data_IF_858591042507
#
_entry.id   IF_858591042507
#
_cell.length_a   1.000
_cell.length_b   1.000
_cell.length_c   1.000
_cell.angle_alpha   90.00
_cell.angle_beta   90.00
_cell.angle_gamma   90.00
#
_symmetry.space_group_name_H-M   'P 1'
#
loop_
_entity.id
_entity.type
_entity.pdbx_description
1 polymer ?
#
# COMPACT_ATOMS: atom_id res chain seq x y z
N UNK A 1 -6.42 27.88 18.91
CA UNK A 1 -7.21 26.88 18.80
C UNK A 1 -7.59 26.02 17.78
N UNK A 2 -6.71 24.91 17.66
CA UNK A 2 -6.75 23.68 16.75
C UNK A 2 -8.30 22.86 16.62
N UNK A 3 -8.57 23.42 15.11
CA UNK A 3 -10.05 22.99 14.85
C UNK A 3 -9.98 21.64 15.07
N UNK A 4 -10.65 21.01 16.00
CA UNK A 4 -10.79 19.55 15.78
C UNK A 4 -12.00 19.46 14.55
N UNK A 5 -11.37 18.74 13.67
CA UNK A 5 -12.35 17.96 12.56
C UNK A 5 -12.54 16.47 13.07
N UNK A 6 -14.11 16.35 12.76
CA UNK A 6 -14.19 14.69 12.93
C UNK A 6 -15.13 14.51 11.83
N UNK A 7 -14.35 13.43 11.61
CA UNK A 7 -15.27 12.39 10.23
C UNK A 7 -15.03 11.08 10.61
N UNK A 8 -16.50 10.55 10.30
CA UNK A 8 -16.93 9.10 9.77
C UNK A 8 -16.70 8.33 8.92
N UNK A 9 -15.37 7.40 9.53
CA UNK A 9 -15.67 6.34 8.36
C UNK A 9 -16.18 5.19 8.11
N UNK A 10 -16.53 4.34 7.33
CA UNK A 10 -17.27 3.07 7.43
C UNK A 10 -15.83 2.39 6.83
N UNK A 11 -16.36 1.54 7.98
CA UNK A 11 -14.81 0.22 7.64
C UNK A 11 -13.29 0.53 7.96
N UNK A 12 -12.10 0.27 7.47
CA UNK A 12 -11.02 0.30 7.83
C UNK A 12 -10.67 1.70 6.57
N UNK A 13 -10.44 2.89 7.59
CA UNK A 13 -9.64 4.33 7.04
C UNK A 13 -8.78 4.17 6.60
N UNK A 14 -8.58 4.62 5.20
CA UNK A 14 -7.88 4.88 4.28
C UNK A 14 -7.01 6.36 4.15
N UNK A 15 -5.89 6.27 4.09
CA UNK A 15 -5.32 7.83 3.95
C UNK A 15 -4.14 7.57 2.59
N UNK A 16 -4.44 8.74 1.67
CA UNK A 16 -3.30 9.16 0.72
C UNK A 16 -3.17 10.12 0.89
N UNK A 17 -1.58 10.52 1.10
CA UNK A 17 -0.82 11.20 1.53
C UNK A 17 -0.40 11.90 -0.18
N UNK A 18 0.17 12.99 -0.15
CA UNK A 18 0.60 13.67 -1.65
C UNK A 18 0.38 15.01 -2.03
N UNK A 19 0.68 15.46 -3.27
CA UNK A 19 0.54 17.24 -3.49
C UNK A 19 -0.76 16.81 -4.16
N UNK A 20 -1.28 18.36 -3.38
CA UNK A 20 -2.71 18.82 -3.67
C UNK A 20 -3.36 18.47 -4.78
N UNK A 21 -2.44 18.40 -5.89
CA UNK A 21 -3.04 18.09 -7.72
C UNK A 21 -3.06 17.06 -7.79
N UNK A 22 -1.87 15.75 -7.28
CA UNK A 22 -2.06 14.57 -7.38
C UNK A 22 -3.91 14.38 -6.48
N UNK A 23 -3.89 14.65 -5.52
CA UNK A 23 -5.02 14.48 -5.16
C UNK A 23 -6.34 14.53 -5.26
N UNK A 24 -6.38 16.12 -5.97
CA UNK A 24 -7.56 16.48 -6.65
C UNK A 24 -7.62 15.52 -7.86
N UNK A 25 -6.46 14.85 -8.50
CA UNK A 25 -6.80 13.68 -9.79
C UNK A 25 -6.97 13.21 -9.18
N UNK A 26 -7.07 12.04 -7.85
CA UNK A 26 -7.79 11.27 -7.91
C UNK A 26 -9.30 11.19 -7.28
N UNK A 27 -9.44 12.38 -6.39
CA UNK A 27 -10.71 12.23 -5.73
C UNK A 27 -11.65 12.59 -7.14
N UNK A 28 -11.20 13.48 -8.09
CA UNK A 28 -11.81 13.16 -9.58
C UNK A 28 -12.06 11.84 -9.72
N UNK A 29 -11.20 10.84 -9.64
CA UNK A 29 -11.33 9.49 -9.74
C UNK A 29 -10.12 8.60 -10.17
N UNK A 30 -9.27 9.52 -10.47
CA UNK A 30 -7.80 9.06 -11.32
C UNK A 30 -7.04 8.41 -10.02
N UNK A 31 -6.98 7.03 -10.79
CA UNK A 31 -5.73 5.83 -9.98
C UNK A 31 -4.58 6.02 -10.94
N UNK A 32 -3.73 6.31 -10.86
CA UNK A 32 -2.00 6.65 -11.16
C UNK A 32 -1.30 5.20 -10.25
N UNK A 33 -1.17 4.30 -10.97
CA UNK A 33 -0.31 3.00 -10.51
C UNK A 33 0.99 2.59 -11.12
N UNK A 34 1.75 2.79 -10.27
CA UNK A 34 2.83 2.70 -10.96
C UNK A 34 3.21 1.46 -10.86
N UNK A 35 4.92 1.03 -11.77
CA UNK A 35 5.68 -0.60 -11.55
C UNK A 35 5.93 -0.74 -10.30
N UNK A 36 6.39 -1.88 -9.38
CA UNK A 36 6.94 -1.79 -8.40
C UNK A 36 8.44 -1.80 -9.08
N UNK A 37 8.74 -2.13 -10.16
CA UNK A 37 10.26 -1.56 -10.82
C UNK A 37 10.34 -0.45 -10.88
N UNK A 38 9.60 0.54 -10.39
CA UNK A 38 9.77 2.27 -10.40
C UNK A 38 10.20 2.39 -9.05
N UNK A 39 9.98 1.91 -8.28
CA UNK A 39 10.13 2.12 -6.76
C UNK A 39 11.55 1.55 -6.62
N UNK A 40 11.95 0.14 -7.13
CA UNK A 40 13.54 -0.21 -7.19
C UNK A 40 14.75 0.82 -7.77
N UNK A 41 14.18 1.09 -8.57
CA UNK A 41 15.08 2.61 -9.07
C UNK A 41 14.94 3.78 -8.38
N UNK A 42 14.26 3.80 -7.64
CA UNK A 42 13.60 5.46 -6.65
C UNK A 42 15.20 5.32 -5.25
N UNK A 43 15.47 3.88 -5.21
CA UNK A 43 16.44 3.89 -4.07
C UNK A 43 17.62 4.15 -3.98
N UNK A 44 18.32 3.12 -5.80
CA UNK A 44 19.25 3.74 -6.89
C UNK A 44 19.85 5.18 -6.82
N UNK A 45 18.68 5.82 -7.17
CA UNK A 45 18.84 7.44 -7.30
C UNK A 45 19.17 7.94 -5.94
N UNK A 46 18.87 7.39 -4.48
CA UNK A 46 18.98 7.95 -3.29
C UNK A 46 17.52 8.23 -2.27
N UNK A 47 16.71 7.93 -3.18
CA UNK A 47 15.29 8.08 -2.68
C UNK A 47 15.12 7.00 -1.64
N UNK A 48 15.17 6.91 -0.47
CA UNK A 48 14.95 5.59 0.36
C UNK A 48 13.81 6.03 1.33
N UNK A 49 12.95 6.77 1.20
CA UNK A 49 12.01 7.31 1.89
C UNK A 49 10.48 6.45 1.17
N UNK A 50 10.79 6.73 -0.67
CA UNK A 50 9.73 5.81 -1.69
C UNK A 50 10.15 4.86 -2.17
N UNK A 51 11.62 4.89 -2.88
CA UNK A 51 12.32 3.69 -3.12
C UNK A 51 12.58 2.50 -1.96
N UNK A 52 12.68 0.91 -2.94
CA UNK A 52 12.90 0.02 -2.11
C UNK A 52 13.37 -0.97 -3.14
N UNK A 53 14.72 -1.14 -3.07
CA UNK A 53 15.66 -2.35 -4.35
C UNK A 53 15.23 -3.58 -3.95
N UNK A 54 14.60 -4.09 -2.79
CA UNK A 54 14.07 -5.31 -2.60
C UNK A 54 12.58 -5.55 -3.24
N UNK A 55 12.14 -4.38 -3.46
CA UNK A 55 10.41 -4.52 -3.60
C UNK A 55 10.34 -5.26 -4.56
N UNK A 56 9.32 -6.11 -4.25
CA UNK A 56 9.07 -7.64 -4.96
C UNK A 56 10.10 -8.28 -5.28
N UNK A 57 10.69 -8.41 -4.91
CA UNK A 57 12.18 -9.25 -5.26
C UNK A 57 12.34 -10.37 -4.38
N UNK A 58 12.79 -11.48 -4.53
CA UNK A 58 12.84 -12.61 -3.39
C UNK A 58 14.58 -12.26 -3.02
N UNK A 59 14.59 -11.92 -1.78
CA UNK A 59 15.78 -12.02 -1.16
C UNK A 59 16.36 -13.33 -0.53
N UNK A 60 17.99 -13.67 -1.13
CA UNK A 60 18.52 -14.58 -0.58
C UNK A 60 19.37 -14.46 0.03
N UNK A 61 19.81 -14.29 1.34
CA UNK A 61 21.04 -13.88 2.46
C UNK A 61 22.16 -15.23 2.05
N UNK A 62 21.95 -16.30 1.86
CA UNK A 62 22.85 -17.12 2.10
C UNK A 62 22.14 -18.68 1.62
N UNK A 63 22.73 -18.87 -0.01
CA UNK A 63 21.74 -19.97 -0.30
C UNK A 63 22.41 -20.57 -1.37
N UNK A 64 21.74 -21.57 -2.07
CA UNK A 64 22.59 -22.40 -3.00
C UNK A 64 21.10 -22.98 -4.05
N UNK A 65 21.20 -23.05 -5.64
CA UNK A 65 19.86 -23.07 -6.29
C UNK A 65 20.74 -23.94 -7.28
N UNK A 66 19.71 -25.07 -6.89
CA UNK A 66 20.19 -25.99 -7.91
C UNK A 66 19.47 -26.29 -9.38
N UNK A 67 19.84 -26.45 -10.07
CA UNK A 67 19.37 -26.62 -11.94
C UNK A 67 19.44 -27.80 -12.44
N UNK A 68 18.52 -28.81 -12.14
CA UNK A 68 17.96 -29.87 -12.70
C UNK A 68 18.34 -30.01 -14.28
N UNK A 69 18.58 -29.21 -14.74
CA UNK A 69 18.61 -29.48 -16.31
C UNK A 69 19.83 -29.68 -16.74
N UNK A 70 20.60 -29.06 -16.12
CA UNK A 70 22.42 -29.03 -16.21
C UNK A 70 23.18 -29.56 -15.13
N UNK A 71 22.84 -30.15 -13.95
CA UNK A 71 23.18 -30.85 -13.04
C UNK A 71 24.41 -29.92 -12.61
N UNK A 72 23.72 -28.49 -12.40
CA UNK A 72 25.17 -27.34 -11.89
C UNK A 72 24.03 -26.90 -10.79
N UNK A 73 25.18 -26.48 -9.69
CA UNK A 73 24.87 -25.59 -8.44
C UNK A 73 25.59 -24.59 -8.33
N UNK A 74 24.46 -23.29 -7.89
CA UNK A 74 24.77 -21.86 -8.08
C UNK A 74 24.70 -20.99 -6.43
N UNK A 75 26.08 -20.89 -5.94
CA UNK A 75 25.81 -20.22 -4.72
C UNK A 75 25.18 -19.05 -5.00
N UNK A 76 24.04 -18.58 -4.55
CA UNK A 76 23.41 -17.35 -3.97
C UNK A 76 23.19 -16.41 -2.98
N UNK A 77 23.94 -15.30 -3.14
CA UNK A 77 24.48 -14.95 -1.46
C UNK A 77 24.26 -13.38 -1.52
N UNK A 78 23.14 -12.74 -1.01
CA UNK A 78 23.01 -11.48 -0.88
C UNK A 78 22.12 -11.15 -2.19
N UNK A 79 21.80 -12.04 -3.27
CA UNK A 79 21.48 -11.83 -4.74
C UNK A 79 19.73 -11.91 -4.26
N UNK A 80 19.01 -10.93 -5.36
CA UNK A 80 17.92 -10.78 -5.68
C UNK A 80 17.32 -10.88 -6.62
N UNK A 81 16.35 -12.24 -6.54
CA UNK A 81 15.69 -12.68 -7.84
C UNK A 81 14.26 -12.15 -8.04
N UNK A 82 14.01 -12.35 -9.69
CA UNK A 82 12.84 -11.37 -10.14
C UNK A 82 12.09 -12.24 -10.17
N UNK A 83 10.88 -12.24 -9.98
CA UNK A 83 9.46 -13.29 -10.34
C UNK A 83 8.69 -12.50 -11.52
N UNK A 84 7.72 -13.49 -12.28
CA UNK A 84 6.62 -12.79 -13.26
C UNK A 84 6.00 -11.31 -12.59
N UNK A 85 6.13 -11.45 -11.17
CA UNK A 85 4.99 -10.29 -10.35
C UNK A 85 6.06 -8.79 -9.97
N UNK A 86 7.12 -9.71 -10.24
CA UNK A 86 8.04 -8.26 -10.33
C UNK A 86 7.99 -7.22 -10.52
N UNK A 87 7.08 -6.91 -11.46
CA UNK A 87 7.06 -5.45 -12.14
C UNK A 87 5.42 -5.58 -12.32
N UNK A 88 4.33 -6.28 -11.45
CA UNK A 88 3.32 -5.47 -11.22
C UNK A 88 3.18 -4.41 -10.73
N UNK A 89 1.92 -3.81 -11.09
CA UNK A 89 1.44 -2.34 -10.85
C UNK A 89 0.52 -2.44 -9.76
N UNK A 90 1.27 -0.93 -8.92
CA UNK A 90 0.63 -1.28 -7.25
C UNK A 90 0.18 0.64 -7.24
N UNK A 91 -0.95 0.63 -5.95
CA UNK A 91 -1.67 1.71 -5.43
C UNK A 91 -1.50 1.55 -4.25
N UNK A 92 -0.39 2.42 -3.79
CA UNK A 92 -0.40 2.48 -2.26
C UNK A 92 -1.28 3.40 -1.26
N UNK A 93 -1.77 2.78 -0.21
CA UNK A 93 -1.83 4.01 0.66
C UNK A 93 -1.88 3.78 2.38
N UNK A 94 -2.30 4.89 3.58
CA UNK A 94 -1.87 4.43 4.69
C UNK A 94 -3.44 3.67 5.02
N UNK A 95 -3.18 2.52 5.66
CA UNK A 95 -4.05 1.51 6.48
C UNK A 95 -4.21 2.50 7.83
N UNK A 96 -5.11 2.63 8.73
CA UNK A 96 -5.50 2.56 10.01
C UNK A 96 -6.07 1.42 10.39
N UNK A 97 -5.30 0.56 11.41
CA UNK A 97 -5.72 -0.76 11.87
C UNK A 97 -7.08 -0.66 12.71
N UNK A 98 -8.20 -1.11 12.29
CA UNK A 98 -9.47 -0.96 12.42
C UNK A 98 -9.59 -2.02 14.09
N UNK A 99 -9.35 -2.42 14.19
CA UNK A 99 -8.80 -3.35 16.00
C UNK A 99 -8.40 -2.18 16.91
N UNK A 100 -8.25 -1.13 16.69
CA UNK A 100 -7.97 0.17 18.19
C UNK A 100 -8.72 0.80 17.80
N UNK A 101 -9.36 0.68 19.28
CA UNK A 101 -10.16 1.40 19.59
C UNK A 101 -9.84 3.19 19.86
N UNK A 102 -8.57 3.29 19.29
CA UNK A 102 -8.35 4.98 19.17
C UNK A 102 -6.26 4.79 18.68
N UNK A 103 -6.38 5.15 17.43
CA UNK A 103 -5.41 5.54 16.74
C UNK A 103 -4.74 6.66 16.62
N UNK A 104 -3.40 6.73 16.41
CA UNK A 104 -2.64 8.02 16.63
C UNK A 104 -1.76 8.02 16.33
N UNK A 105 -0.81 9.31 14.74
CA UNK A 105 0.46 8.90 14.43
C UNK A 105 1.46 9.20 15.34
N UNK A 106 2.34 8.49 15.25
CA UNK A 106 3.34 8.36 16.12
C UNK A 106 4.35 9.66 15.52
N UNK A 107 5.24 9.60 16.37
CA UNK A 107 6.20 11.20 15.96
C UNK A 107 7.03 10.99 14.56
N UNK A 108 7.45 9.51 14.85
CA UNK A 108 8.19 9.16 13.51
C UNK A 108 7.48 9.55 12.31
N UNK A 109 6.45 8.82 12.23
CA UNK A 109 5.06 9.14 10.93
C UNK A 109 4.90 10.46 10.65
N UNK A 110 4.63 11.42 11.80
CA UNK A 110 4.29 12.96 11.80
C UNK A 110 5.67 13.77 11.02
N UNK A 111 6.56 12.76 11.18
CA UNK A 111 8.08 13.40 10.70
C UNK A 111 8.09 13.18 9.25
N UNK A 112 7.92 11.70 9.10
CA UNK A 112 8.09 11.15 7.54
C UNK A 112 6.89 11.17 6.79
N UNK A 113 5.92 11.15 6.89
CA UNK A 113 4.69 11.40 5.95
C UNK A 113 4.40 12.38 5.53
N UNK A 114 4.83 13.47 5.68
CA UNK A 114 5.12 15.38 4.79
C UNK A 114 5.96 15.12 3.84
N UNK A 115 7.35 14.30 3.87
CA UNK A 115 7.98 13.76 2.54
C UNK A 115 6.81 13.61 1.54
N UNK A 116 5.94 12.88 1.83
CA UNK A 116 5.13 12.02 0.76
C UNK A 116 4.15 13.49 -0.26
N UNK A 117 4.10 14.58 0.50
CA UNK A 117 3.26 15.74 0.00
C UNK A 117 2.45 16.05 1.02
N UNK A 118 1.91 17.30 1.23
CA UNK A 118 1.64 18.48 1.98
C UNK A 118 -0.29 18.67 2.00
N UNK A 119 -0.79 17.00 1.25
CA UNK A 119 -2.45 17.40 1.45
C UNK A 119 -2.81 15.71 1.39
N UNK A 120 -3.59 15.88 2.21
CA UNK A 120 -4.10 14.07 2.26
C UNK A 120 -5.77 14.24 1.99
N UNK A 121 -6.03 13.05 1.07
CA UNK A 121 -7.04 12.13 1.07
C UNK A 121 -7.41 10.89 1.91
N UNK A 122 -8.42 10.96 2.61
CA UNK A 122 -9.10 10.22 3.60
C UNK A 122 -10.55 9.49 2.96
N UNK A 123 -10.61 8.37 2.58
CA UNK A 123 -11.53 7.25 2.20
C UNK A 123 -12.71 7.56 3.66
N UNK A 124 -13.77 7.52 3.17
CA UNK A 124 -15.13 7.54 4.04
C UNK A 124 -15.83 6.51 4.27
N UNK A 125 -16.20 5.77 2.98
CA UNK A 125 -17.03 4.74 2.69
C UNK A 125 -15.74 3.55 2.29
N UNK A 126 -14.90 2.74 2.35
CA UNK A 126 -13.93 1.68 2.13
C UNK A 126 -14.28 0.37 1.54
N UNK A 127 -15.67 0.23 1.73
CA UNK A 127 -16.13 -0.63 0.83
C UNK A 127 -16.49 -0.58 -0.52
N UNK A 128 -17.06 0.79 -0.63
CA UNK A 128 -17.54 1.66 -1.81
C UNK A 128 -15.98 1.95 -2.70
N UNK A 129 -15.38 2.53 -1.95
CA UNK A 129 -13.88 3.04 -2.56
C UNK A 129 -13.74 1.81 -2.97
N UNK A 130 -12.98 0.19 -2.51
CA UNK A 130 -12.66 -0.38 -2.91
C UNK A 130 -13.43 -1.68 -3.96
N UNK A 131 -14.42 -1.06 -3.72
CA UNK A 131 -15.76 -1.74 -4.93
C UNK A 131 -15.67 -1.06 -6.37
N UNK A 132 -15.42 0.26 -6.47
CA UNK A 132 -14.80 1.35 -7.48
C UNK A 132 -13.85 1.29 -8.31
N UNK A 133 -12.82 0.97 -7.54
CA UNK A 133 -11.28 0.29 -7.53
C UNK A 133 -11.16 -0.78 -8.42
N UNK A 134 -11.93 -2.16 -7.94
CA UNK A 134 -12.25 -3.37 -8.42
C UNK A 134 -12.64 -3.37 -10.17
N UNK A 135 -13.82 -2.28 -10.16
CA UNK A 135 -14.40 -2.39 -11.05
C UNK A 135 -13.90 -1.51 -12.20
N UNK A 136 -13.40 -0.89 -11.86
CA UNK A 136 -11.84 -0.09 -12.83
C UNK A 136 -11.17 -1.12 -13.49
N UNK A 137 -10.55 -1.45 -12.39
CA UNK A 137 -9.29 -2.42 -12.99
C UNK A 137 -9.83 -3.95 -13.47
N UNK A 138 -10.99 -5.04 -13.28
CA UNK A 138 -11.93 -5.82 -13.87
C UNK A 138 -12.15 -5.02 -15.74
N UNK A 139 -12.64 -4.22 -15.58
CA UNK A 139 -12.98 -3.46 -16.91
C UNK A 139 -11.74 -3.17 -17.69
N UNK A 140 -10.67 -2.35 -17.17
CA UNK A 140 -9.48 -2.50 -18.00
C UNK A 140 -8.64 -3.62 -17.87
N UNK A 141 -8.88 -5.24 -17.76
CA UNK A 141 -8.26 -5.96 -18.23
C UNK A 141 -7.43 -6.35 -16.89
N UNK A 142 -7.34 -5.94 -15.83
CA UNK A 142 -6.37 -6.45 -14.81
C UNK A 142 -7.02 -7.28 -13.73
N UNK A 143 -6.51 -7.90 -12.93
CA UNK A 143 -6.78 -8.64 -11.85
C UNK A 143 -6.26 -7.73 -10.79
N UNK A 144 -7.16 -7.48 -9.59
CA UNK A 144 -6.95 -6.82 -8.61
C UNK A 144 -6.72 -7.68 -6.99
N UNK A 145 -5.54 -7.36 -6.35
CA UNK A 145 -5.72 -7.95 -5.18
C UNK A 145 -5.51 -6.61 -3.99
N UNK A 146 -5.94 -6.52 -3.16
CA UNK A 146 -6.22 -5.53 -1.74
C UNK A 146 -5.18 -6.16 -0.98
N UNK A 147 -4.71 -6.01 0.12
CA UNK A 147 -3.41 -6.41 1.41
C UNK A 147 -3.01 -5.44 1.47
N UNK A 148 -2.99 -5.54 3.14
CA UNK A 148 -2.19 -4.77 4.56
C UNK A 148 -0.65 -6.07 4.04
N UNK A 149 0.54 -4.51 3.56
CA UNK A 149 1.85 -4.87 3.77
C UNK A 149 2.38 -5.74 4.66
N UNK A 150 3.21 -6.80 4.50
CA UNK A 150 4.05 -7.46 5.58
C UNK A 150 5.54 -6.94 5.50
N UNK A 151 5.92 -6.80 6.82
CA UNK A 151 7.32 -6.20 6.99
C UNK A 151 8.12 -7.33 7.30
N UNK A 152 9.38 -7.72 6.53
CA UNK A 152 10.16 -8.29 7.09
C UNK A 152 11.71 -7.90 7.40
N UNK A 153 12.64 -8.46 8.52
CA UNK A 153 13.97 -8.37 8.55
C UNK A 153 14.95 -8.49 7.06
N UNK A 154 15.35 -7.81 6.49
CA UNK A 154 15.79 -8.24 5.43
C UNK A 154 17.49 -8.92 5.10
N UNK A 155 17.72 -9.23 6.71
CA UNK A 155 19.09 -9.51 7.28
C UNK A 155 18.96 -10.98 7.49
N UNK A 156 17.92 -11.42 7.78
CA UNK A 156 17.28 -13.01 7.42
C UNK A 156 16.21 -13.66 6.29
N UNK A 157 16.39 -14.88 5.91
CA UNK A 157 15.68 -15.70 4.67
C UNK A 157 14.28 -15.53 5.13
N UNK A 158 13.37 -14.67 4.79
CA UNK A 158 12.09 -14.63 5.00
C UNK A 158 11.28 -15.85 4.09
N UNK A 159 11.32 -16.96 5.44
CA UNK A 159 10.31 -18.21 5.81
C UNK A 159 8.53 -17.90 5.01
N UNK A 160 8.33 -17.14 5.82
CA UNK A 160 6.80 -16.55 5.64
C UNK A 160 6.63 -16.05 4.09
N UNK A 161 7.77 -15.41 3.75
CA UNK A 161 7.60 -14.30 2.50
C UNK A 161 7.62 -16.14 1.69
N UNK A 162 8.41 -16.68 1.67
CA UNK A 162 8.17 -18.08 0.73
C UNK A 162 7.31 -19.17 0.87
N UNK A 163 6.78 -19.66 2.21
CA UNK A 163 5.36 -19.87 2.12
C UNK A 163 4.23 -19.20 1.57
N UNK A 164 4.20 -17.83 1.65
CA UNK A 164 3.48 -17.23 1.34
C UNK A 164 2.92 -16.93 -0.18
N UNK A 165 4.25 -17.05 -1.02
CA UNK A 165 4.65 -17.42 -2.48
C UNK A 165 3.87 -18.55 -2.83
N UNK A 166 3.66 -19.45 -2.35
CA UNK A 166 3.07 -21.10 -2.68
C UNK A 166 1.20 -20.53 -3.01
N UNK A 167 1.24 -20.09 -2.24
CA UNK A 167 -0.54 -19.37 -2.47
C UNK A 167 -0.65 -18.27 -4.12
N UNK A 168 0.69 -17.88 -4.27
CA UNK A 168 0.35 -16.84 -5.88
C UNK A 168 1.37 -16.21 -5.74
N UNK A 169 2.73 -16.37 -6.75
CA UNK A 169 3.36 -14.95 -6.61
C UNK A 169 3.01 -13.84 -6.34
N UNK A 170 2.00 -13.22 -6.65
CA UNK A 170 1.27 -12.21 -6.50
C UNK A 170 1.83 -11.77 -5.31
N UNK A 171 2.10 -12.27 -4.29
CA UNK A 171 2.20 -11.90 -2.78
C UNK A 171 3.27 -11.43 -2.36
N UNK A 172 4.52 -11.60 -3.44
CA UNK A 172 5.70 -10.81 -3.51
C UNK A 172 5.26 -9.83 -3.02
N UNK A 173 4.23 -8.79 -3.83
CA UNK A 173 4.23 -7.35 -4.31
C UNK A 173 3.79 -6.69 -2.83
N UNK A 174 3.41 -7.55 -1.55
CA UNK A 174 2.60 -7.07 -0.28
C UNK A 174 4.21 -7.47 0.49
N UNK A 175 5.25 -7.57 0.52
CA UNK A 175 6.86 -7.55 1.15
C UNK A 175 7.41 -6.55 1.05
N UNK A 176 7.80 -5.99 2.13
CA UNK A 176 8.47 -4.71 2.43
C UNK A 176 9.61 -4.46 3.59
N UNK A 177 11.05 -4.17 3.20
CA UNK A 177 11.85 -4.17 4.66
C UNK A 177 10.99 -3.67 5.69
N UNK A 178 11.50 -4.00 6.53
CA UNK A 178 11.00 -3.46 8.39
C UNK A 178 11.30 -1.87 8.06
N UNK A 179 12.11 -1.26 8.03
CA UNK A 179 12.74 0.08 7.83
C UNK A 179 11.52 0.62 7.46
N UNK A 180 10.59 0.49 7.15
CA UNK A 180 9.27 0.91 6.19
C UNK A 180 7.93 0.68 7.04
N UNK A 181 7.84 0.16 7.98
CA UNK A 181 6.73 -0.42 8.73
C UNK A 181 5.93 1.25 8.83
N UNK A 182 6.40 2.14 9.44
CA UNK A 182 5.98 3.70 9.82
C UNK A 182 4.89 3.95 8.22
N UNK A 183 5.30 3.12 7.57
CA UNK A 183 3.86 4.12 6.22
C UNK A 183 3.00 3.13 6.12
N UNK A 184 2.85 2.23 7.27
CA UNK A 184 1.62 1.29 7.80
C UNK A 184 0.90 0.90 5.92
N UNK A 185 1.38 0.58 4.87
CA UNK A 185 0.96 0.44 3.62
C UNK A 185 0.00 -0.84 3.42
N UNK A 186 -1.01 -0.38 2.75
CA UNK A 186 -1.80 -1.05 2.36
C UNK A 186 -1.95 -1.02 0.55
N UNK A 187 -2.16 -2.51 -0.32
CA UNK A 187 -1.79 -1.84 -1.41
C UNK A 187 -2.96 -2.27 -2.40
N UNK A 188 -3.19 -1.54 -3.21
CA UNK A 188 -3.64 -2.42 -4.80
C UNK A 188 -2.88 -2.64 -5.33
N UNK A 189 -2.33 -4.25 -5.96
CA UNK A 189 -1.87 -4.66 -7.05
C UNK A 189 -2.63 -5.13 -7.99
N UNK A 190 -2.30 -4.60 -8.99
CA UNK A 190 -2.84 -4.89 -10.85
C UNK A 190 -1.92 -5.78 -11.75
N UNK A 191 -2.62 -7.06 -11.77
CA UNK A 191 -1.39 -7.56 -12.47
C UNK A 191 -2.47 -8.50 -13.85
N UNK A 192 -1.67 -8.37 -15.04
CA UNK A 192 -0.15 -9.27 -15.02
C UNK A 192 0.45 -7.00 -15.06
N UNK A 193 1.93 -7.28 -14.67
CA UNK A 193 2.56 -6.17 -14.82
C UNK A 193 3.07 -6.26 -16.26
N UNK A 194 3.31 -4.85 -16.79
CA UNK A 194 4.11 -4.93 -18.19
C UNK A 194 5.86 -4.21 -17.85
N UNK A 195 6.70 -4.47 -18.78
CA UNK A 195 8.10 -4.16 -18.42
C UNK A 195 8.42 -3.00 -19.22
N UNK A 196 7.63 -2.86 -20.15
CA UNK A 196 8.17 -1.55 -21.18
C UNK A 196 6.93 -0.20 -21.01
N UNK A 197 6.18 -0.16 -19.61
CA UNK A 197 5.79 0.54 -19.31
C UNK A 197 5.53 0.60 -17.56
N UNK A 198 5.72 2.33 -17.56
CA UNK A 198 5.84 2.41 -15.85
C UNK A 198 5.05 2.61 -14.94
N UNK A 199 3.59 2.58 -15.54
CA UNK A 199 2.55 2.90 -15.10
C UNK A 199 1.09 2.69 -15.76
N UNK A 200 0.09 2.69 -14.88
CA UNK A 200 -1.11 2.86 -15.68
C UNK A 200 -2.07 3.70 -15.11
N UNK A 201 -3.09 4.02 -15.61
CA UNK A 201 -4.00 4.69 -15.40
C UNK A 201 -5.41 4.28 -15.11
N UNK A 202 -6.25 3.81 -14.48
CA UNK A 202 -7.47 4.04 -14.23
C UNK A 202 -9.04 4.57 -13.87
N UNK A 203 -9.59 4.87 -14.42
CA UNK A 203 -10.37 5.70 -14.02
C UNK A 203 -11.92 4.92 -13.28
N UNK A 204 -12.07 5.55 -11.73
CA UNK A 204 -12.99 4.99 -11.20
C UNK A 204 -14.08 5.99 -10.66
N UNK A 205 -14.49 7.06 -11.48
CA UNK A 205 -15.59 7.75 -10.87
C UNK A 205 -15.24 8.65 -10.06
N UNK A 206 -15.48 9.66 -10.39
CA UNK A 206 -15.98 10.70 -8.89
C UNK A 206 -15.59 10.65 -7.79
N UNK A 207 -14.85 10.40 -6.58
CA UNK A 207 -14.99 9.71 -5.27
C UNK A 207 -15.21 11.20 -4.16
N UNK A 208 -15.72 12.12 -4.51
CA UNK A 208 -15.72 13.35 -3.61
C UNK A 208 -16.89 12.97 -2.38
N UNK A 209 -17.67 11.85 -3.04
CA UNK A 209 -19.18 11.52 -2.28
C UNK A 209 -19.12 10.65 -1.35
N UNK A 210 -17.21 10.12 -1.08
CA UNK A 210 -16.79 8.84 0.00
C UNK A 210 -15.38 9.20 0.52
N UNK A 211 -15.18 10.61 -0.07
CA UNK A 211 -14.03 11.16 0.50
C UNK A 211 -13.87 12.62 1.15
N UNK A 212 -12.69 12.86 1.52
CA UNK A 212 -12.48 14.18 2.16
C UNK A 212 -11.24 14.23 2.00
N UNK A 213 -10.91 15.85 1.46
CA UNK A 213 -9.56 16.36 1.72
C UNK A 213 -9.07 16.99 2.66
N UNK A 214 -8.03 17.12 2.77
CA UNK A 214 -7.14 18.34 4.00
C UNK A 214 -5.84 18.40 3.72
N UNK A 215 -5.23 19.35 5.00
CA UNK A 215 -3.77 19.05 5.05
C UNK A 215 -3.62 18.03 5.31
N UNK A 216 -1.99 17.82 4.92
CA UNK A 216 -1.44 16.72 5.39
C UNK A 216 -1.06 16.48 7.13
N UNK A 217 -0.94 17.89 7.62
CA UNK A 217 -0.71 18.64 8.93
C UNK A 217 -1.24 18.42 9.12
N UNK A 218 -2.86 18.55 9.37
CA UNK A 218 -4.11 18.32 9.94
C UNK A 218 -4.49 16.72 10.18
N UNK A 219 -4.32 16.24 8.95
CA UNK A 219 -4.59 14.71 8.89
C UNK A 219 -3.73 13.70 10.25
N UNK A 220 -2.38 14.31 10.22
CA UNK A 220 -1.10 13.65 11.45
C UNK A 220 -1.32 13.91 12.38
N UNK A 221 -2.16 15.35 12.60
CA UNK A 221 -2.56 15.45 14.28
C UNK A 221 -4.24 15.13 14.21
N UNK A 222 -4.54 14.29 13.68
CA UNK A 222 -6.04 13.99 13.92
C UNK A 222 -5.82 12.62 14.94
N UNK A 223 -6.60 12.55 15.61
CA UNK A 223 -7.28 11.07 16.43
C UNK A 223 -8.31 10.55 16.00
N UNK A 224 -8.21 9.09 15.74
CA UNK A 224 -9.00 8.72 15.33
C UNK A 224 -9.53 7.16 16.38
N UNK A 225 -10.99 7.58 16.24
CA UNK A 225 -11.47 6.90 17.47
C UNK A 225 -12.91 5.63 16.67
N UNK A 226 -12.78 4.24 17.07
CA UNK A 226 -13.67 3.67 16.51
C UNK A 226 -15.25 4.33 17.16
N UNK A 227 -16.31 4.07 16.28
CA UNK A 227 -17.48 4.55 16.60
C UNK A 227 -18.31 3.75 17.40
N UNK A 228 -18.82 4.06 18.48
CA UNK A 228 -19.76 3.13 19.51
C UNK A 228 -21.23 2.94 18.78
N UNK A 229 -21.44 1.82 17.87
CA UNK A 229 -22.66 1.20 17.59
C UNK A 229 -23.67 1.76 18.39
N UNK A 230 -24.27 2.64 18.56
CA UNK A 230 -25.85 2.78 19.52
C UNK A 230 -26.49 1.64 18.84
N UNK A 231 -26.22 0.49 19.21
CA UNK A 231 -27.50 -0.55 19.29
C UNK A 231 -28.51 -0.36 20.11
N UNK A 232 -29.74 0.45 19.33
CA UNK A 232 -30.94 0.46 20.48
C UNK A 232 -30.65 -0.41 21.87
N UNK A 233 -31.04 0.64 23.10
CA UNK A 233 -32.16 -0.04 23.99
C UNK A 233 -33.76 0.13 23.52
N UNK A 234 -33.79 -1.42 23.13
CA UNK A 234 -35.14 -1.10 22.75
C UNK A 234 -36.14 -1.82 24.14
N UNK A 235 -36.01 -0.72 24.88
CA UNK A 235 -37.38 -0.71 25.92
C UNK A 235 -38.33 -1.97 25.92
N UNK A 236 -38.23 -2.94 26.61
CA UNK A 236 -38.64 -3.68 27.05
C UNK A 236 -39.38 -3.28 28.32
N UNK A 237 -40.29 -2.51 28.00
CA UNK A 237 -41.91 -2.59 28.73
C UNK A 237 -42.70 -3.27 28.82
#
# INVERSE_FOLDING_TARGET
>A
MQEKFHFQAKGMPLIKFQDADKIKSLQSGKIYAKTLGYYRKREETGDCEVGDKYEAMIHINDGTIYLPDTGKTVAVNGDLLKTSESNDFVFCMFGVNPTEEKFRFTDKQKEKMLSFGDTALIVLDHDEFIRRVKVAAEQAGYKVYFKPVQYYDPTIDGGNMLISLLAGMWNIAFWKRDSYTYQQEVRFVFTPGDENIDHIELDIGDISDITAIMSAKSALSAIVEKAVSSETESDFK
#
